data_IF_632780608045
#
_entry.id   IF_632780608045
#
_cell.length_a   1.000
_cell.length_b   1.000
_cell.length_c   1.000
_cell.angle_alpha   90.00
_cell.angle_beta   90.00
_cell.angle_gamma   90.00
#
_symmetry.space_group_name_H-M   'P 1'
#
loop_
_entity.id
_entity.type
_entity.pdbx_description
1 polymer ?
#
# COMPACT_ATOMS: atom_id res chain seq x y z
N UNK A 1 -5.29 -31.59 -2.52
CA UNK A 1 -4.48 -31.58 -1.52
C UNK A 1 -5.10 -31.68 0.03
N UNK A 2 -4.62 -32.73 1.11
CA UNK A 2 -5.62 -32.50 1.80
C UNK A 2 -5.73 -31.38 3.11
N UNK A 3 -7.23 -31.07 3.41
CA UNK A 3 -7.51 -29.87 3.91
C UNK A 3 -6.55 -29.76 5.40
N UNK A 4 -6.64 -30.66 5.98
CA UNK A 4 -5.23 -30.31 6.77
C UNK A 4 -3.85 -29.82 6.43
N UNK A 5 -3.63 -29.79 5.48
CA UNK A 5 -2.04 -29.51 5.16
C UNK A 5 -2.46 -28.05 4.38
N UNK A 6 -3.36 -27.89 3.94
CA UNK A 6 -3.65 -26.38 3.50
C UNK A 6 -4.45 -25.36 4.76
N UNK A 7 -4.89 -25.79 5.95
CA UNK A 7 -4.65 -24.97 6.97
C UNK A 7 -3.64 -25.26 7.20
N UNK A 8 -2.37 -26.20 8.09
CA UNK A 8 -1.22 -26.08 8.57
C UNK A 8 -0.30 -24.76 7.66
N UNK A 9 -0.34 -24.81 6.35
CA UNK A 9 0.24 -23.61 5.82
C UNK A 9 -0.36 -22.30 5.89
N UNK A 10 -1.70 -22.30 5.82
CA UNK A 10 -2.24 -20.66 6.44
C UNK A 10 -2.00 -20.20 7.60
N UNK A 11 -1.75 -20.91 8.65
CA UNK A 11 -1.68 -20.67 9.47
C UNK A 11 0.08 -20.20 10.09
N UNK A 12 0.47 -21.34 9.52
CA UNK A 12 2.42 -20.86 9.74
C UNK A 12 3.11 -19.82 8.55
N UNK A 13 1.96 -19.90 7.48
CA UNK A 13 2.69 -18.36 6.68
C UNK A 13 2.21 -17.23 7.01
N UNK A 14 0.98 -17.21 6.66
CA UNK A 14 0.14 -16.35 6.81
C UNK A 14 0.52 -14.88 8.07
N UNK A 15 0.49 -15.60 9.36
CA UNK A 15 0.84 -14.35 10.15
C UNK A 15 2.33 -13.79 10.09
N UNK A 16 3.09 -14.52 9.22
CA UNK A 16 4.75 -14.06 9.49
C UNK A 16 4.50 -12.93 7.69
N UNK A 17 3.99 -13.33 6.85
CA UNK A 17 3.40 -12.22 5.83
C UNK A 17 2.70 -11.30 6.24
N UNK A 18 1.86 -11.34 7.45
CA UNK A 18 0.97 -10.30 7.68
C UNK A 18 1.37 -9.10 8.89
N UNK A 19 2.44 -9.93 9.97
CA UNK A 19 3.28 -9.14 10.44
C UNK A 19 4.58 -8.44 9.56
N UNK A 20 5.01 -8.97 8.86
CA UNK A 20 6.23 -8.78 8.07
C UNK A 20 5.98 -6.95 6.76
N UNK A 21 4.72 -7.07 6.52
CA UNK A 21 4.17 -6.23 5.69
C UNK A 21 3.53 -5.04 5.95
N UNK A 22 2.91 -5.64 8.12
CA UNK A 22 2.59 -4.40 8.88
C UNK A 22 3.35 -3.45 9.35
N UNK A 23 4.63 -4.33 9.22
CA UNK A 23 5.73 -3.67 9.87
C UNK A 23 6.57 -2.98 8.68
N UNK A 24 6.66 -3.47 7.37
CA UNK A 24 6.98 -2.26 6.37
C UNK A 24 5.69 -1.03 5.83
N UNK A 25 4.22 -1.37 6.45
CA UNK A 25 3.48 -0.37 6.32
C UNK A 25 3.20 0.82 7.18
N UNK A 26 4.12 0.59 8.66
CA UNK A 26 4.00 1.49 9.93
C UNK A 26 5.11 2.49 9.48
N UNK A 27 6.32 2.68 8.17
CA UNK A 27 7.27 3.68 8.44
C UNK A 27 6.31 4.94 7.73
N UNK A 28 5.15 4.12 6.56
CA UNK A 28 4.32 5.29 5.60
C UNK A 28 4.00 6.46 6.10
N UNK A 29 3.31 5.70 7.01
CA UNK A 29 1.91 6.79 7.59
C UNK A 29 2.96 7.40 9.24
N UNK A 30 4.01 6.97 9.55
CA UNK A 30 4.28 7.60 10.92
C UNK A 30 5.32 8.85 10.92
N UNK A 31 5.45 9.10 9.56
CA UNK A 31 6.03 10.65 9.60
C UNK A 31 4.95 11.51 9.92
N UNK A 32 3.90 11.62 9.55
CA UNK A 32 2.52 12.35 9.80
C UNK A 32 2.22 12.66 11.07
N UNK A 33 2.65 11.89 12.20
CA UNK A 33 2.34 11.96 13.04
C UNK A 33 3.42 12.92 13.93
N UNK A 34 4.68 12.83 13.88
CA UNK A 34 6.11 13.10 13.90
C UNK A 34 5.62 14.93 13.32
N UNK A 35 4.99 15.40 12.05
CA UNK A 35 5.12 16.47 11.54
C UNK A 35 3.77 16.74 12.84
N UNK A 36 3.21 16.37 13.00
CA UNK A 36 1.84 16.74 13.88
C UNK A 36 2.51 16.76 15.14
N UNK A 37 3.61 16.38 16.04
CA UNK A 37 3.72 16.36 17.20
C UNK A 37 5.32 17.57 17.20
N UNK A 38 5.68 17.88 16.10
CA UNK A 38 6.47 18.70 16.45
C UNK A 38 8.04 19.40 16.14
N UNK A 39 8.10 17.65 14.93
CA UNK A 39 9.23 17.69 14.34
C UNK A 39 9.79 19.29 13.38
N UNK A 40 8.90 19.92 12.63
CA UNK A 40 8.90 21.01 11.87
C UNK A 40 9.40 22.03 12.66
N UNK A 41 8.74 22.03 14.14
CA UNK A 41 9.20 23.45 15.10
C UNK A 41 10.82 22.62 15.33
N UNK A 42 11.15 21.88 15.89
CA UNK A 42 12.53 21.42 16.11
C UNK A 42 13.72 21.33 15.29
N UNK A 43 13.17 21.16 14.23
CA UNK A 43 14.15 21.32 12.72
C UNK A 43 14.36 22.41 11.72
N UNK A 44 13.30 23.38 12.39
CA UNK A 44 13.09 24.50 11.83
C UNK A 44 12.19 24.22 10.11
N UNK A 45 11.97 23.54 10.17
CA UNK A 45 11.12 22.98 8.72
C UNK A 45 10.13 23.34 8.55
N UNK A 46 10.15 24.30 6.76
CA UNK A 46 8.62 24.95 6.34
C UNK A 46 7.39 23.74 6.19
N UNK A 47 6.52 24.19 6.16
CA UNK A 47 5.49 23.42 6.03
C UNK A 47 5.77 22.33 4.27
N UNK A 48 6.23 23.31 3.52
CA UNK A 48 6.80 22.71 2.14
C UNK A 48 7.32 21.56 1.60
N UNK A 49 8.73 22.21 2.65
CA UNK A 49 9.90 21.07 2.64
C UNK A 49 9.49 19.41 3.55
N UNK A 50 8.69 19.73 4.79
CA UNK A 50 7.80 18.79 5.41
C UNK A 50 7.26 17.81 4.66
N UNK A 51 6.59 18.13 3.71
CA UNK A 51 5.26 17.87 2.93
C UNK A 51 6.55 16.87 1.68
N UNK A 52 7.72 17.59 1.13
CA UNK A 52 8.73 17.08 0.47
C UNK A 52 9.68 15.45 1.15
N UNK A 53 9.84 15.94 2.49
CA UNK A 53 10.46 14.92 3.23
C UNK A 53 10.05 13.60 3.69
N UNK A 54 8.37 14.03 3.50
CA UNK A 54 7.28 13.05 3.73
C UNK A 54 7.15 12.03 2.79
N UNK A 55 7.43 12.78 1.35
CA UNK A 55 7.24 12.15 0.17
C UNK A 55 8.45 11.64 -0.62
N UNK A 56 9.90 12.12 0.03
CA UNK A 56 10.56 11.50 -0.45
C UNK A 56 10.77 10.10 -0.48
N UNK A 57 10.23 9.06 0.57
CA UNK A 57 9.94 7.63 0.75
C UNK A 57 9.27 7.16 -0.86
N UNK A 58 7.79 7.65 -1.10
CA UNK A 58 7.64 7.47 -2.47
C UNK A 58 8.42 7.25 -3.59
N UNK A 59 9.93 8.40 -3.71
CA UNK A 59 10.22 8.38 -5.22
C UNK A 59 11.31 7.57 -4.26
N UNK A 60 12.03 7.47 -3.80
CA UNK A 60 12.47 5.72 -3.45
C UNK A 60 12.08 4.61 -3.73
N UNK A 61 10.78 4.16 -3.18
CA UNK A 61 10.29 3.35 -3.45
C UNK A 61 9.69 3.24 -5.22
N UNK A 62 9.37 4.28 -5.68
CA UNK A 62 8.73 4.06 -6.96
C UNK A 62 10.10 3.33 -7.66
N UNK A 63 11.31 4.16 -7.76
CA UNK A 63 12.41 3.92 -8.91
C UNK A 63 13.01 2.15 -8.34
N UNK A 64 12.68 1.71 -7.35
CA UNK A 64 13.73 0.51 -6.50
C UNK A 64 12.34 -0.45 -6.54
N UNK A 65 11.22 -0.11 -6.81
CA UNK A 65 10.28 -1.40 -6.60
C UNK A 65 10.15 -2.23 -7.84
N UNK A 66 10.59 -2.01 -8.97
CA UNK A 66 10.88 -2.81 -9.95
C UNK A 66 12.42 -4.14 -10.02
N UNK A 67 13.29 -2.72 -9.73
CA UNK A 67 14.56 -4.21 -9.60
C UNK A 67 14.00 -4.60 -8.55
N UNK A 68 13.77 -4.36 -7.54
CA UNK A 68 13.47 -5.44 -6.13
C UNK A 68 12.47 -6.61 -6.29
N UNK A 69 11.50 -6.73 -7.23
CA UNK A 69 10.72 -7.35 -7.46
C UNK A 69 11.56 -8.66 -8.83
N UNK A 70 12.56 -8.21 -9.35
CA UNK A 70 13.10 -8.88 -10.51
C UNK A 70 14.63 -9.46 -9.42
N UNK A 71 15.12 -8.65 -8.51
CA UNK A 71 15.60 -9.69 -7.71
C UNK A 71 15.41 -11.09 -6.48
N UNK A 72 13.53 -10.61 -6.31
CA UNK A 72 13.05 -11.58 -5.49
C UNK A 72 13.14 -12.71 -6.49
N UNK A 73 12.45 -12.74 -7.36
CA UNK A 73 12.07 -13.61 -8.39
C UNK A 73 13.42 -14.40 -8.69
N UNK A 74 14.50 -13.62 -8.82
CA UNK A 74 15.49 -14.84 -9.50
C UNK A 74 16.38 -15.18 -8.24
N UNK A 75 16.35 -14.63 -7.07
CA UNK A 75 17.35 -14.59 -6.00
C UNK A 75 16.39 -15.55 -5.12
N UNK A 76 16.71 -15.21 -3.79
CA UNK A 76 16.24 -15.47 -2.38
C UNK A 76 15.32 -14.81 -1.33
N UNK A 77 13.95 -14.70 -1.79
CA UNK A 77 13.19 -13.74 -1.19
C UNK A 77 13.53 -13.52 0.48
N UNK A 78 13.83 -15.00 1.16
CA UNK A 78 14.34 -14.57 2.64
C UNK A 78 15.02 -13.95 2.87
N UNK A 79 16.37 -13.69 2.39
CA UNK A 79 17.63 -13.03 2.16
C UNK A 79 17.16 -11.54 1.98
N UNK A 80 16.48 -11.53 0.83
CA UNK A 80 15.64 -10.15 0.23
C UNK A 80 14.94 -9.43 1.48
N UNK A 81 14.36 -9.87 2.11
CA UNK A 81 13.36 -9.32 3.10
C UNK A 81 14.41 -9.03 4.47
N UNK A 82 15.35 -10.31 4.77
CA UNK A 82 15.93 -9.99 5.87
C UNK A 82 16.16 -8.71 5.90
N UNK A 83 17.37 -8.71 4.74
CA UNK A 83 18.05 -6.90 4.88
C UNK A 83 17.77 -5.85 4.47
N UNK A 84 16.10 -5.75 3.54
CA UNK A 84 15.33 -4.78 4.09
C UNK A 84 14.88 -5.00 5.17
N UNK A 85 14.34 -5.39 6.19
CA UNK A 85 14.16 -5.78 7.42
C UNK A 85 14.71 -4.91 8.29
N UNK A 86 16.63 -5.16 8.30
CA UNK A 86 17.48 -4.60 8.93
C UNK A 86 17.71 -3.08 8.56
N UNK A 87 17.79 -2.90 7.28
CA UNK A 87 17.98 -1.65 6.62
C UNK A 87 17.09 -0.63 7.12
N UNK A 88 15.98 -1.37 6.38
CA UNK A 88 14.69 -0.48 6.64
C UNK A 88 14.21 0.24 8.42
N UNK A 89 14.65 -0.84 9.30
CA UNK A 89 14.32 -0.67 10.36
C UNK A 89 15.27 0.64 11.34
N UNK A 90 16.85 0.15 10.77
CA UNK A 90 17.87 1.20 11.44
C UNK A 90 17.58 1.83 10.69
N UNK A 91 17.00 2.69 9.58
CA UNK A 91 16.49 3.87 8.69
C UNK A 91 15.78 4.50 9.55
N UNK A 92 14.27 3.60 9.90
CA UNK A 92 13.08 4.06 11.01
C UNK A 92 13.84 4.71 12.00
N UNK A 93 14.69 4.20 12.76
CA UNK A 93 15.23 4.46 13.47
C UNK A 93 16.33 5.60 13.42
N UNK A 94 17.39 5.42 12.71
CA UNK A 94 17.95 6.76 12.69
C UNK A 94 17.37 8.05 11.92
N UNK A 95 15.70 7.88 11.84
CA UNK A 95 15.35 9.19 11.55
C UNK A 95 15.31 9.94 13.40
N UNK A 96 15.07 9.21 13.97
CA UNK A 96 15.00 9.89 15.70
C UNK A 96 15.95 10.19 16.58
N UNK A 97 17.58 10.18 15.89
CA UNK A 97 18.55 10.52 15.89
C UNK A 97 19.45 11.80 15.17
N UNK A 98 18.41 11.82 14.33
CA UNK A 98 18.93 13.31 13.02
C UNK A 98 18.58 14.68 13.70
N UNK A 99 19.59 15.66 13.43
CA UNK A 99 19.68 16.77 14.05
C UNK A 99 19.67 17.68 12.75
N UNK A 100 19.50 17.10 11.35
CA UNK A 100 19.88 18.32 10.18
C UNK A 100 19.14 17.37 9.03
N UNK A 101 18.05 18.77 8.24
CA UNK A 101 17.53 18.34 6.86
C UNK A 101 17.86 17.33 5.94
N UNK A 102 18.87 17.49 5.67
CA UNK A 102 19.79 16.72 4.74
C UNK A 102 19.92 15.27 5.10
N UNK A 103 20.18 15.26 6.10
CA UNK A 103 20.57 13.53 6.35
C UNK A 103 19.21 13.22 6.86
N UNK A 104 17.70 13.89 7.17
CA UNK A 104 16.34 13.84 7.23
C UNK A 104 15.83 13.03 5.76
N UNK A 105 16.27 13.98 4.83
CA UNK A 105 16.29 13.60 3.74
C UNK A 105 16.48 12.86 2.79
N UNK A 106 17.96 12.46 3.22
CA UNK A 106 18.62 11.22 2.53
C UNK A 106 18.04 9.56 3.26
N UNK A 107 17.67 9.83 4.64
CA UNK A 107 16.84 8.54 5.21
C UNK A 107 16.17 8.38 5.03
N UNK A 108 14.82 9.48 4.87
CA UNK A 108 13.14 9.02 4.10
C UNK A 108 13.72 8.56 2.93
N UNK A 109 14.77 9.14 1.72
CA UNK A 109 14.54 8.49 0.70
C UNK A 109 15.15 7.15 0.50
N UNK A 110 16.31 7.08 1.07
CA UNK A 110 16.82 5.64 1.37
C UNK A 110 15.85 4.72 2.18
N UNK A 111 14.95 4.87 3.23
CA UNK A 111 14.07 3.72 3.75
C UNK A 111 13.07 3.40 2.33
N UNK A 112 12.78 4.12 1.35
CA UNK A 112 11.79 4.28 0.55
C UNK A 112 12.40 2.97 -0.32
N UNK A 113 13.56 3.34 -0.65
CA UNK A 113 14.73 2.42 -1.71
C UNK A 113 14.76 0.90 -1.35
N UNK A 114 14.69 0.64 0.45
CA UNK A 114 14.88 -0.74 0.73
C UNK A 114 13.44 -1.59 1.15
N UNK A 115 12.25 -0.31 1.66
CA UNK A 115 10.98 -1.09 1.47
C UNK A 115 10.79 -1.10 -0.06
N UNK A 116 11.03 -0.95 -1.24
CA UNK A 116 10.19 -1.12 -2.53
C UNK A 116 10.03 -2.45 -2.52
N UNK A 117 11.35 -3.22 -2.39
CA UNK A 117 11.03 -4.51 -2.83
C UNK A 117 10.27 -5.56 -1.65
N UNK A 118 9.60 -5.28 -0.57
CA UNK A 118 9.14 -5.49 0.32
C UNK A 118 8.04 -6.63 -0.23
N UNK A 119 6.90 -5.41 -0.93
CA UNK A 119 5.75 -6.00 -1.20
C UNK A 119 5.83 -7.07 -2.16
N UNK A 120 6.20 -6.76 -3.42
CA UNK A 120 6.81 -7.79 -4.24
C UNK A 120 7.33 -9.15 -4.01
N UNK A 121 8.26 -9.30 -3.31
CA UNK A 121 9.06 -9.87 -2.42
C UNK A 121 7.55 -11.07 -1.69
N UNK A 122 6.45 -10.37 -1.41
CA UNK A 122 5.62 -11.10 -0.44
C UNK A 122 4.58 -11.88 -1.74
N UNK A 123 4.62 -10.97 -2.61
CA UNK A 123 3.69 -12.04 -3.54
C UNK A 123 4.28 -12.76 -4.00
N UNK A 124 5.89 -13.00 -4.44
CA UNK A 124 6.61 -13.91 -4.49
C UNK A 124 6.50 -15.21 -3.99
N UNK A 125 6.97 -14.50 -2.36
CA UNK A 125 6.66 -15.73 -1.41
C UNK A 125 5.49 -16.41 -1.60
N UNK A 126 4.60 -15.71 -1.65
CA UNK A 126 2.75 -16.10 -1.59
C UNK A 126 2.72 -17.12 -2.90
N UNK A 127 3.25 -16.66 -3.80
CA UNK A 127 3.54 -18.02 -5.17
C UNK A 127 4.25 -18.61 -4.57
N UNK A 128 5.35 -18.98 -4.14
CA UNK A 128 6.29 -20.16 -3.85
C UNK A 128 5.39 -21.54 -2.61
N UNK A 129 4.57 -20.90 -2.05
CA UNK A 129 3.42 -21.55 -1.28
C UNK A 129 2.11 -22.08 -1.47
N UNK A 130 1.55 -21.13 -2.25
CA UNK A 130 -0.02 -21.39 -2.43
C UNK A 130 -0.02 -21.06 -4.06
N UNK A 131 -1.20 -22.78 -3.94
CA UNK A 131 -1.24 -22.73 -5.37
C UNK A 131 -2.58 -21.36 -5.83
N UNK A 132 -2.78 -21.45 -6.98
CA UNK A 132 -3.45 -20.29 -7.95
C UNK A 132 -4.54 -20.08 -7.23
N UNK A 133 -5.44 -20.67 -6.53
CA UNK A 133 -6.78 -21.33 -6.51
C UNK A 133 -6.88 -20.44 -4.48
N UNK A 134 -5.68 -20.73 -4.28
CA UNK A 134 -5.27 -20.32 -2.75
C UNK A 134 -4.79 -18.57 -2.47
N UNK A 135 -3.97 -18.51 -3.78
CA UNK A 135 -3.21 -17.29 -3.61
C UNK A 135 -3.99 -15.69 -3.91
N UNK A 136 -5.06 -15.67 -4.49
CA UNK A 136 -6.06 -14.57 -4.38
C UNK A 136 -6.82 -14.31 -2.89
N UNK A 137 -6.77 -15.24 -2.38
CA UNK A 137 -6.94 -14.91 -0.81
C UNK A 137 -5.83 -14.42 0.14
N UNK A 138 -5.32 -15.40 -0.03
CA UNK A 138 -3.54 -14.98 0.70
C UNK A 138 -3.21 -13.48 0.16
N UNK A 139 -3.36 -12.90 -1.21
CA UNK A 139 -3.16 -11.96 -1.08
C UNK A 139 -3.71 -10.68 -0.91
N UNK A 140 -5.24 -11.19 -1.20
CA UNK A 140 -6.11 -10.10 -0.18
C UNK A 140 -5.65 -9.95 1.73
N UNK A 141 -5.61 -10.81 2.14
CA UNK A 141 -4.62 -10.85 3.47
C UNK A 141 -3.29 -10.32 3.43
N UNK A 142 -2.60 -10.49 2.77
CA UNK A 142 -1.65 -9.53 2.55
C UNK A 142 -2.06 -7.83 2.27
N UNK A 143 -3.06 -7.20 1.73
CA UNK A 143 -3.15 -5.98 1.33
C UNK A 143 -4.29 -5.48 2.70
N UNK A 144 -5.01 -6.43 2.90
CA UNK A 144 -5.61 -5.96 4.67
C UNK A 144 -4.63 -5.67 6.22
N UNK A 145 -3.59 -5.54 5.37
CA UNK A 145 -2.65 -4.92 6.60
C UNK A 145 -2.81 -4.02 6.57
N UNK A 146 -2.66 -3.46 5.07
CA UNK A 146 -2.72 -1.24 5.40
C UNK A 146 -3.32 -0.65 6.21
N UNK A 147 -5.09 -1.16 6.17
CA UNK A 147 -5.38 -0.21 6.93
C UNK A 147 -5.54 -0.85 7.94
N UNK A 148 -5.50 -2.21 8.63
CA UNK A 148 -5.39 -2.82 9.59
C UNK A 148 -3.87 -2.03 10.47
N UNK A 149 -2.71 -2.04 9.92
CA UNK A 149 -1.27 -1.76 10.36
C UNK A 149 -1.38 -0.03 10.42
N UNK A 150 -2.18 0.80 9.96
CA UNK A 150 -2.26 2.65 10.65
C UNK A 150 -3.47 2.46 11.51
N UNK A 151 -4.44 1.68 11.39
CA UNK A 151 -5.56 1.21 12.89
C UNK A 151 -4.38 1.46 13.81
N UNK A 152 -4.21 -0.04 14.21
CA UNK A 152 -3.19 0.09 15.45
C UNK A 152 -2.36 1.29 15.91
N UNK A 153 -1.26 1.13 14.86
CA UNK A 153 0.01 2.10 14.77
C UNK A 153 -0.73 3.62 15.43
N UNK A 154 -1.93 3.69 13.97
CA UNK A 154 -1.78 5.63 14.66
C UNK A 154 -1.99 5.94 16.69
N UNK A 155 -2.83 4.46 16.99
CA UNK A 155 -2.70 4.83 18.70
C UNK A 155 -1.20 4.89 19.00
N UNK A 156 -0.59 3.90 19.16
CA UNK A 156 0.85 3.39 19.74
C UNK A 156 1.51 4.89 19.51
N UNK A 157 1.79 5.57 18.27
CA UNK A 157 2.42 6.41 17.73
C UNK A 157 1.69 7.92 18.26
N UNK A 158 0.76 7.88 18.78
CA UNK A 158 -0.19 9.16 19.54
C UNK A 158 0.29 8.97 21.37
N UNK A 159 0.24 7.79 21.74
CA UNK A 159 0.95 7.52 23.05
C UNK A 159 2.57 8.00 22.89
N UNK A 160 3.25 6.78 21.98
CA UNK A 160 4.74 7.38 22.03
C UNK A 160 4.98 8.85 21.79
N UNK A 161 4.43 9.70 21.29
CA UNK A 161 4.77 10.92 20.64
C UNK A 161 4.49 11.63 21.89
N UNK A 162 3.17 11.22 23.00
CA UNK A 162 2.70 11.99 24.04
C UNK A 162 4.02 11.89 25.09
N UNK A 163 4.43 10.08 25.35
CA UNK A 163 5.09 9.91 26.54
C UNK A 163 6.18 10.59 26.40
N UNK A 164 7.18 10.45 24.96
CA UNK A 164 8.74 10.42 24.68
C UNK A 164 8.93 10.79 23.50
N UNK A 165 7.96 12.04 22.89
CA UNK A 165 8.07 12.61 21.76
C UNK A 165 8.23 11.87 20.29
N UNK A 166 8.23 12.64 19.47
CA UNK A 166 9.05 11.92 17.88
C UNK A 166 10.34 11.13 17.80
N UNK A 167 11.14 11.69 18.78
CA UNK A 167 12.21 10.96 18.11
C UNK A 167 12.34 9.43 18.86
N UNK A 168 11.63 9.41 19.85
CA UNK A 168 11.82 8.24 20.38
C UNK A 168 10.80 7.18 19.97
N UNK A 169 9.36 7.76 19.29
CA UNK A 169 8.63 7.25 18.60
C UNK A 169 9.35 6.44 17.37
N UNK A 170 10.24 7.37 16.82
CA UNK A 170 10.72 6.55 15.39
C UNK A 170 11.64 5.09 15.48
N UNK A 171 12.44 5.40 17.08
CA UNK A 171 13.24 4.67 17.63
C UNK A 171 12.28 3.75 17.44
N UNK A 172 11.27 3.43 18.47
CA UNK A 172 10.61 2.48 19.20
C UNK A 172 9.77 1.72 17.89
N UNK A 173 9.77 2.50 16.87
CA UNK A 173 8.48 1.80 15.63
C UNK A 173 9.78 1.04 14.66
N UNK A 174 11.05 1.46 14.95
CA UNK A 174 12.15 1.36 13.81
C UNK A 174 12.74 -0.46 14.27
N UNK A 175 13.01 -0.10 15.60
CA UNK A 175 13.55 -1.22 16.45
C UNK A 175 12.47 -3.07 16.21
N UNK A 176 11.57 -2.99 16.39
CA UNK A 176 10.80 -4.08 15.69
C UNK A 176 10.86 -4.60 14.58
N UNK A 177 10.98 -4.04 13.61
CA UNK A 177 12.00 -4.67 12.14
C UNK A 177 13.04 -5.16 12.51
N UNK A 178 14.53 -4.76 12.84
CA UNK A 178 15.55 -5.40 13.38
C UNK A 178 15.23 -6.66 13.86
N UNK A 179 14.30 -6.73 15.22
CA UNK A 179 14.03 -7.63 15.68
C UNK A 179 13.38 -8.49 15.11
N UNK A 180 12.26 -8.22 14.29
CA UNK A 180 11.50 -9.42 13.39
C UNK A 180 12.40 -9.68 12.26
N UNK A 181 13.58 -9.13 12.01
CA UNK A 181 14.52 -9.70 10.82
C UNK A 181 15.52 -11.24 11.42
N UNK A 182 15.64 -10.92 12.51
CA UNK A 182 16.10 -12.50 13.01
C UNK A 182 14.78 -13.29 13.69
N UNK A 183 13.68 -13.65 13.78
CA UNK A 183 12.59 -14.20 13.55
C UNK A 183 12.84 -14.49 12.44
N UNK A 184 12.49 -14.10 11.07
CA UNK A 184 12.51 -13.90 10.10
C UNK A 184 13.26 -14.82 9.48
N UNK A 185 14.41 -15.02 9.52
CA UNK A 185 15.53 -15.70 8.88
C UNK A 185 15.19 -17.01 9.45
N UNK A 186 14.96 -17.65 10.60
CA UNK A 186 14.97 -18.83 11.13
C UNK A 186 13.17 -19.56 10.96
N UNK A 187 12.52 -18.38 10.78
CA UNK A 187 11.15 -19.05 10.48
C UNK A 187 10.80 -19.41 9.19
N UNK A 188 11.40 -18.58 8.26
CA UNK A 188 10.98 -18.79 6.79
C UNK A 188 11.85 -19.33 5.69
N UNK A 189 11.60 -20.76 4.81
CA UNK A 189 12.23 -21.01 4.15
C UNK A 189 11.76 -20.53 2.95
N UNK A 190 12.25 -20.39 1.26
CA UNK A 190 12.11 -19.72 0.18
C UNK A 190 11.04 -20.56 -0.72
N UNK A 191 11.17 -21.93 -0.31
CA UNK A 191 10.18 -23.29 -1.18
C UNK A 191 9.91 -24.22 -0.11
N UNK A 192 8.62 -25.16 -0.13
CA UNK A 192 8.30 -26.06 0.22
C UNK A 192 9.15 -27.06 0.34
N UNK A 193 10.50 -27.45 -0.60
CA UNK A 193 11.24 -28.69 -0.64
C UNK A 193 12.48 -28.50 0.71
N UNK A 194 12.25 -26.95 1.26
CA UNK A 194 13.35 -26.20 2.86
C UNK A 194 12.61 -26.59 3.63
N UNK A 195 11.08 -26.81 4.14
CA UNK A 195 10.57 -26.82 5.14
C UNK A 195 10.62 -28.40 5.92
N UNK A 196 11.22 -27.61 7.14
CA UNK A 196 11.56 -28.63 8.29
C UNK A 196 9.75 -29.27 8.85
N UNK A 197 9.02 -28.02 8.91
CA UNK A 197 7.32 -28.62 9.76
C UNK A 197 6.76 -29.43 8.40
N UNK A 198 7.22 -29.63 7.08
CA UNK A 198 6.36 -30.41 6.06
C UNK A 198 7.12 -32.03 5.95
N UNK A 199 6.38 -33.01 6.17
CA UNK A 199 6.75 -34.21 5.73
C UNK A 199 6.87 -34.12 4.30
N UNK A 200 7.86 -34.91 3.69
CA UNK A 200 8.33 -35.92 2.67
C UNK A 200 7.19 -35.95 1.49
N UNK A 201 6.14 -36.41 2.09
CA UNK A 201 4.95 -36.53 1.07
C UNK A 201 4.03 -35.47 0.92
N UNK A 202 3.89 -34.35 1.29
CA UNK A 202 3.64 -32.99 1.43
C UNK A 202 4.19 -31.95 0.98
N UNK A 203 5.73 -32.31 1.05
CA UNK A 203 6.51 -31.66 0.15
C UNK A 203 6.77 -31.96 -1.49
N UNK A 204 7.02 -33.08 -1.95
CA UNK A 204 5.96 -33.46 -3.23
C UNK A 204 4.96 -33.17 -3.59
N UNK A 205 3.56 -33.36 -3.09
CA UNK A 205 2.34 -33.26 -3.51
C UNK A 205 2.45 -32.02 -3.71
N UNK A 206 2.72 -30.65 -3.24
CA UNK A 206 3.10 -28.93 -2.95
C UNK A 206 3.71 -29.13 -3.88
N UNK A 207 5.05 -29.44 -4.48
CA UNK A 207 5.77 -29.27 -5.36
C UNK A 207 5.44 -29.49 -7.03
N UNK A 208 4.67 -30.55 -6.50
CA UNK A 208 4.10 -31.20 -7.52
C UNK A 208 2.79 -30.31 -8.54
N UNK A 209 1.99 -30.04 -7.37
CA UNK A 209 0.69 -29.02 -7.80
C UNK A 209 1.39 -27.56 -8.09
N UNK A 210 2.30 -27.02 -7.98
CA UNK A 210 2.85 -25.80 -8.02
C UNK A 210 3.33 -25.80 -9.28
N UNK A 211 4.75 -27.20 -9.53
CA UNK A 211 4.98 -27.45 -11.06
C UNK A 211 4.13 -27.72 -12.28
N UNK A 212 2.81 -28.20 -11.90
CA UNK A 212 1.72 -28.59 -12.94
C UNK A 212 1.58 -27.13 -12.84
N UNK A 213 0.61 -26.12 -12.28
CA UNK A 213 0.51 -24.70 -12.72
C UNK A 213 1.34 -23.84 -13.35
N UNK A 214 2.64 -23.85 -13.23
CA UNK A 214 4.16 -23.56 -14.13
C UNK A 214 3.61 -24.02 -15.38
N UNK A 215 4.13 -25.42 -15.33
CA UNK A 215 4.20 -25.37 -16.94
C UNK A 215 2.53 -25.69 -17.69
N UNK A 216 1.49 -25.43 -16.99
CA UNK A 216 0.38 -24.33 -17.75
C UNK A 216 -0.10 -23.08 -18.39
N UNK A 217 1.54 -22.37 -17.95
CA UNK A 217 1.39 -21.25 -18.01
C UNK A 217 2.55 -21.00 -19.29
N UNK A 218 1.48 -20.66 -20.67
CA UNK A 218 2.60 -20.31 -21.72
C UNK A 218 3.46 -19.13 -21.24
N UNK A 219 4.80 -19.33 -22.25
CA UNK A 219 5.63 -18.54 -21.96
C UNK A 219 5.70 -17.13 -22.62
N UNK A 220 5.52 -15.98 -22.28
CA UNK A 220 5.37 -14.65 -22.73
C UNK A 220 6.30 -14.31 -23.81
N UNK A 221 6.19 -14.25 -25.00
CA UNK A 221 7.14 -13.72 -25.79
C UNK A 221 7.16 -11.96 -25.98
N UNK A 222 6.22 -11.36 -25.20
CA UNK A 222 6.42 -9.94 -24.88
C UNK A 222 5.81 -8.99 -24.05
N UNK A 223 6.25 -8.94 -22.92
CA UNK A 223 6.16 -8.13 -21.94
C UNK A 223 5.86 -6.67 -22.07
N UNK A 224 6.37 -6.49 -23.26
CA UNK A 224 6.50 -4.89 -24.25
C UNK A 224 4.92 -4.47 -24.23
N UNK A 225 4.44 -5.42 -24.93
CA UNK A 225 2.95 -5.31 -25.83
C UNK A 225 2.02 -5.11 -24.56
N UNK A 226 1.96 -5.81 -23.51
CA UNK A 226 1.19 -5.73 -22.80
C UNK A 226 1.35 -4.51 -21.71
N UNK A 227 2.30 -3.79 -21.22
CA UNK A 227 2.75 -2.63 -20.74
C UNK A 227 2.14 -1.50 -22.07
N UNK A 228 2.06 -1.69 -23.39
CA UNK A 228 1.73 -0.78 -24.17
C UNK A 228 0.06 -1.03 -24.48
N UNK A 229 -1.00 -1.81 -23.75
CA UNK A 229 -1.82 -1.51 -23.82
C UNK A 229 -2.83 -0.47 -22.93
N UNK A 230 -3.40 -0.18 -23.63
CA UNK A 230 -4.54 0.83 -23.57
C UNK A 230 -5.03 0.64 -21.83
N UNK A 231 -5.55 -0.54 -21.80
CA UNK A 231 -5.84 -0.79 -20.44
C UNK A 231 -4.79 -0.41 -19.23
N UNK A 232 -3.80 -1.12 -19.75
CA UNK A 232 -2.40 -0.92 -18.20
C UNK A 232 -2.45 0.15 -18.02
N UNK A 233 -2.25 1.73 -19.22
CA UNK A 233 -2.12 2.38 -19.37
C UNK A 233 -2.90 3.35 -18.57
N UNK A 234 -4.47 3.18 -18.97
CA UNK A 234 -5.66 3.91 -18.01
C UNK A 234 -5.55 3.62 -16.53
N UNK A 235 -5.48 1.89 -16.36
CA UNK A 235 -5.42 1.49 -14.79
C UNK A 235 -3.94 2.24 -14.29
N UNK A 236 -3.05 2.58 -14.94
CA UNK A 236 -1.63 3.06 -14.20
C UNK A 236 -2.30 4.41 -13.70
N UNK A 237 -2.76 5.32 -14.88
CA UNK A 237 -3.56 6.64 -14.43
C UNK A 237 -4.13 6.64 -13.59
N UNK A 238 -5.53 5.28 -13.58
CA UNK A 238 -6.01 5.59 -12.44
C UNK A 238 -5.84 5.44 -11.11
N UNK A 239 -4.89 4.45 -10.96
CA UNK A 239 -4.06 4.12 -9.77
C UNK A 239 -2.86 5.74 -9.21
N UNK A 240 -2.33 5.98 -10.10
CA UNK A 240 -1.78 7.19 -9.87
C UNK A 240 -2.64 8.39 -9.17
N UNK A 241 -3.41 8.89 -10.05
CA UNK A 241 -4.86 9.84 -9.80
C UNK A 241 -4.98 9.57 -8.13
N UNK A 242 -5.53 7.93 -8.00
CA UNK A 242 -6.74 7.44 -6.43
C UNK A 242 -5.21 7.70 -5.23
N UNK A 243 -4.03 7.31 -5.67
CA UNK A 243 -2.78 7.16 -4.98
C UNK A 243 -2.68 8.91 -4.53
N UNK A 244 -3.09 9.42 -5.07
CA UNK A 244 -2.54 11.19 -4.76
C UNK A 244 -3.68 11.68 -3.25
N UNK A 245 -5.12 10.88 -3.72
CA UNK A 245 -5.72 11.45 -2.48
C UNK A 245 -5.53 10.36 -1.65
N UNK A 246 -5.54 9.20 -1.52
CA UNK A 246 -4.84 8.50 -0.39
C UNK A 246 -4.14 8.50 0.34
N UNK A 247 -2.38 9.23 0.16
CA UNK A 247 -1.68 9.14 0.69
C UNK A 247 -1.20 11.14 1.08
N UNK A 248 -2.02 11.80 0.10
CA UNK A 248 -2.29 12.95 0.51
C UNK A 248 -3.05 12.91 1.89
N UNK A 249 -3.77 12.42 1.83
CA UNK A 249 -4.76 11.82 3.26
C UNK A 249 -3.90 11.23 4.05
N UNK A 250 -3.21 10.35 4.24
CA UNK A 250 -2.80 9.47 5.08
C UNK A 250 -1.63 10.50 6.00
N UNK A 251 -1.00 10.66 4.90
CA UNK A 251 0.22 11.68 5.71
C UNK A 251 -0.33 13.12 6.47
N UNK A 252 -1.37 13.60 6.09
CA UNK A 252 -1.60 14.94 6.56
C UNK A 252 -2.65 14.61 7.87
N UNK A 253 -3.70 13.49 7.71
CA UNK A 253 -4.68 13.20 9.00
C UNK A 253 -4.10 13.86 10.42
N UNK A 254 -3.58 12.84 10.82
CA UNK A 254 -2.63 13.11 12.04
C UNK A 254 -2.56 14.95 12.39
N UNK A 255 -1.89 15.57 11.51
CA UNK A 255 -2.30 17.22 11.38
C UNK A 255 -3.09 17.83 11.23
N UNK A 256 -4.30 17.66 10.34
CA UNK A 256 -5.85 17.70 10.33
C UNK A 256 -6.56 17.74 11.07
N UNK A 257 -6.56 16.71 12.13
CA UNK A 257 -7.27 16.43 13.07
C UNK A 257 -6.50 16.89 14.76
N UNK A 258 -5.53 17.08 14.35
CA UNK A 258 -4.70 17.41 15.64
C UNK A 258 -4.58 19.58 15.54
N UNK A 259 -4.79 19.84 14.59
CA UNK A 259 -4.86 21.35 14.48
C UNK A 259 -6.62 21.41 15.05
N UNK A 260 -7.53 21.28 13.79
CA UNK A 260 -8.82 21.07 14.17
C UNK A 260 -9.54 20.18 15.96
N UNK A 261 -9.33 19.61 16.62
CA UNK A 261 -9.81 18.94 17.49
C UNK A 261 -9.07 19.75 18.62
N UNK A 262 -7.83 20.59 18.70
CA UNK A 262 -7.26 21.08 19.67
C UNK A 262 -6.81 20.53 20.55
N UNK A 263 -7.19 18.93 20.64
CA UNK A 263 -7.18 17.74 21.34
C UNK A 263 -5.24 17.28 21.81
N UNK A 264 -5.16 16.48 22.68
CA UNK A 264 -3.48 16.01 23.13
C UNK A 264 -3.17 14.72 21.11
N UNK A 265 -2.32 14.42 21.47
CA UNK A 265 -1.73 13.62 20.44
C UNK A 265 -2.00 12.38 20.84
N UNK A 266 -2.63 12.03 22.31
CA UNK A 266 -2.88 10.42 22.38
C UNK A 266 -4.40 10.28 21.73
N UNK A 267 -5.32 11.63 21.90
CA UNK A 267 -6.52 11.36 21.06
C UNK A 267 -6.82 11.77 19.82
N UNK A 268 -5.55 12.58 19.04
CA UNK A 268 -5.04 12.49 18.19
C UNK A 268 -4.95 11.44 17.34
N UNK A 269 -4.53 10.53 18.19
CA UNK A 269 -4.11 8.95 17.84
C UNK A 269 -5.36 7.94 17.46
N UNK A 270 -5.83 7.90 18.43
CA UNK A 270 -7.60 7.76 18.24
C UNK A 270 -8.10 8.15 17.13
N UNK A 271 -8.66 9.14 17.05
CA UNK A 271 -8.85 10.05 15.98
C UNK A 271 -8.61 9.84 14.55
N UNK A 272 -7.85 9.77 14.56
CA UNK A 272 -6.34 9.49 13.15
C UNK A 272 -7.14 7.78 13.66
N UNK A 273 -7.86 6.54 14.13
CA UNK A 273 -7.14 5.25 14.07
C UNK A 273 -8.64 4.94 13.02
N UNK A 274 -9.80 5.89 13.47
CA UNK A 274 -10.85 5.20 13.13
C UNK A 274 -11.88 5.59 11.69
N UNK A 275 -11.05 6.81 10.84
CA UNK A 275 -11.02 6.65 9.29
C UNK A 275 -10.49 4.62 9.02
N UNK A 276 -9.49 4.31 9.24
CA UNK A 276 -8.73 3.21 9.08
C UNK A 276 -9.58 1.84 9.60
N UNK A 277 -10.36 1.97 10.82
CA UNK A 277 -11.27 1.08 11.04
C UNK A 277 -12.54 1.04 9.95
N UNK A 278 -12.62 2.14 9.84
CA UNK A 278 -13.98 2.15 8.47
C UNK A 278 -13.55 1.79 7.19
N UNK A 279 -12.09 2.13 7.09
CA UNK A 279 -11.43 1.51 5.64
C UNK A 279 -11.32 -0.32 5.49
N UNK A 280 -11.09 -0.57 6.83
CA UNK A 280 -11.00 -1.62 6.88
C UNK A 280 -12.41 -2.88 6.63
N UNK A 281 -13.43 -2.21 7.52
CA UNK A 281 -14.44 -2.90 7.20
C UNK A 281 -14.95 -2.70 5.75
N UNK A 282 -14.96 -1.62 4.90
CA UNK A 282 -15.64 -1.26 3.90
C UNK A 282 -14.91 -1.97 2.40
N UNK A 283 -13.88 -2.03 2.86
CA UNK A 283 -12.34 -3.41 1.86
C UNK A 283 -13.43 -4.24 2.05
N UNK A 284 -13.55 -5.15 3.03
CA UNK A 284 -13.93 -6.34 3.00
C UNK A 284 -14.83 -6.46 2.71
N UNK A 285 -16.41 -5.75 3.02
CA UNK A 285 -17.47 -5.37 2.69
C UNK A 285 -17.66 -5.40 1.26
N UNK A 286 -16.72 -4.63 0.60
CA UNK A 286 -16.82 -4.29 -0.97
C UNK A 286 -16.25 -5.26 -1.73
N UNK A 287 -15.32 -6.05 -1.17
CA UNK A 287 -15.01 -7.26 -1.73
C UNK A 287 -15.47 -8.02 -2.38
N UNK A 288 -16.05 -8.62 -0.94
CA UNK A 288 -17.35 -9.72 -0.71
C UNK A 288 -18.39 -9.28 -1.97
N UNK A 289 -18.51 -8.26 -1.73
CA UNK A 289 -20.11 -7.63 -2.72
C UNK A 289 -19.64 -7.71 -4.13
N UNK A 290 -18.51 -7.01 -4.54
CA UNK A 290 -17.91 -7.31 -5.52
C UNK A 290 -17.97 -8.81 -6.10
N UNK A 291 -17.56 -9.78 -5.46
CA UNK A 291 -17.49 -10.86 -5.94
C UNK A 291 -18.88 -11.35 -6.11
N UNK A 292 -19.81 -11.58 -4.97
CA UNK A 292 -20.85 -11.95 -5.31
C UNK A 292 -21.51 -11.29 -6.76
N UNK A 293 -21.56 -10.17 -7.27
CA UNK A 293 -22.23 -9.49 -7.78
C UNK A 293 -21.40 -9.75 -8.69
N UNK A 294 -20.37 -9.91 -9.54
CA UNK A 294 -19.31 -10.09 -10.50
C UNK A 294 -19.29 -8.95 -10.63
N UNK A 295 -19.11 -7.93 -10.60
CA UNK A 295 -19.29 -6.02 -10.92
C UNK A 295 -17.82 -5.44 -10.16
N UNK A 296 -16.67 -5.53 -10.87
CA UNK A 296 -15.59 -4.53 -10.23
C UNK A 296 -15.65 -3.56 -10.12
N UNK A 297 -15.65 -2.58 -11.52
CA UNK A 297 -16.12 -1.20 -11.43
C UNK A 297 -17.02 -0.56 -10.66
N UNK A 298 -18.24 -1.31 -10.69
CA UNK A 298 -19.51 -0.81 -9.84
C UNK A 298 -19.06 -0.96 -8.42
N UNK A 299 -17.85 -1.41 -7.94
CA UNK A 299 -16.93 -1.33 -6.78
C UNK A 299 -16.05 -0.36 -6.21
N UNK A 300 -15.60 0.03 -7.76
CA UNK A 300 -14.39 1.19 -7.77
C UNK A 300 -14.95 2.92 -7.63
N UNK A 301 -15.61 2.98 -9.05
CA UNK A 301 -15.99 4.32 -9.51
C UNK A 301 -16.87 4.90 -8.25
N UNK A 302 -17.92 4.34 -7.95
CA UNK A 302 -18.54 5.23 -6.52
C UNK A 302 -17.68 5.23 -5.38
N UNK A 303 -17.48 4.46 -4.74
CA UNK A 303 -16.26 4.63 -3.50
C UNK A 303 -15.45 6.02 -3.94
N UNK A 304 -14.49 6.33 -5.08
CA UNK A 304 -13.99 7.14 -5.55
C UNK A 304 -14.77 8.16 -5.25
N UNK A 305 -15.72 8.59 -6.41
CA UNK A 305 -16.60 9.59 -6.13
C UNK A 305 -16.96 10.21 -4.35
N UNK A 306 -18.02 9.17 -3.66
CA UNK A 306 -17.77 9.57 -2.14
C UNK A 306 -16.40 9.91 -1.67
N UNK A 307 -15.87 9.26 -1.87
CA UNK A 307 -14.58 9.79 -1.17
C UNK A 307 -13.95 11.47 -1.60
N UNK A 308 -14.19 11.60 -3.16
CA UNK A 308 -14.26 12.71 -3.69
C UNK A 308 -14.87 13.70 -3.03
N UNK A 309 -16.20 13.78 -2.87
CA UNK A 309 -17.32 14.46 -2.39
C UNK A 309 -16.60 14.75 -0.71
N UNK A 310 -17.03 13.76 -0.16
CA UNK A 310 -16.82 13.86 1.14
C UNK A 310 -15.38 14.85 1.70
N UNK A 311 -14.47 14.55 0.98
CA UNK A 311 -13.40 15.40 1.11
C UNK A 311 -13.65 16.71 1.11
N UNK A 312 -14.58 17.02 -0.27
CA UNK A 312 -15.44 18.45 -0.89
C UNK A 312 -16.15 19.41 0.51
N UNK A 313 -16.81 18.21 0.79
CA UNK A 313 -17.83 18.74 1.62
C UNK A 313 -17.07 18.60 3.87
N UNK A 314 -15.92 18.13 3.33
CA UNK A 314 -15.44 18.41 5.20
C UNK A 314 -14.45 19.34 4.93
N UNK A 315 -14.29 20.21 3.71
CA UNK A 315 -13.43 21.00 3.39
C UNK A 315 -14.48 22.44 4.08
N UNK A 316 -15.64 22.36 2.70
CA UNK A 316 -16.57 23.51 3.36
C UNK A 316 -17.66 23.87 4.58
N UNK A 317 -17.53 22.62 5.51
CA UNK A 317 -18.22 23.05 6.60
C UNK A 317 -16.92 23.52 7.35
N UNK A 318 -15.76 23.63 6.91
CA UNK A 318 -13.90 24.01 8.16
C UNK A 318 -14.29 23.45 9.24
N UNK A 319 -13.70 24.66 10.08
CA UNK A 319 -12.99 24.13 11.39
C UNK A 319 -14.19 24.30 12.14
N UNK A 320 -15.34 25.07 11.90
CA UNK A 320 -16.39 25.56 12.62
C UNK A 320 -17.32 24.61 13.14
N UNK A 321 -16.96 23.64 12.26
CA UNK A 321 -17.88 22.41 12.49
C UNK A 321 -17.12 21.20 12.74
N UNK A 322 -16.33 20.80 13.14
CA UNK A 322 -14.88 20.25 13.46
C UNK A 322 -15.13 18.45 13.13
N UNK A 323 -16.27 18.11 13.88
CA UNK A 323 -17.08 16.91 14.57
C UNK A 323 -17.80 16.57 13.29
N UNK A 324 -18.41 17.06 12.22
CA UNK A 324 -18.89 16.77 11.15
C UNK A 324 -17.96 16.67 10.16
N UNK A 325 -16.97 17.44 10.08
CA UNK A 325 -16.16 17.59 8.92
C UNK A 325 -15.70 16.30 8.99
N UNK A 326 -15.04 15.52 10.72
CA UNK A 326 -14.52 15.28 11.01
C UNK A 326 -15.34 13.67 10.58
N UNK A 327 -16.52 13.40 10.65
CA UNK A 327 -17.23 12.42 9.87
C UNK A 327 -16.67 12.41 8.84
N UNK A 328 -16.84 13.44 7.85
CA UNK A 328 -17.00 13.23 6.78
C UNK A 328 -15.43 12.80 5.97
N UNK A 329 -14.00 13.15 7.00
CA UNK A 329 -12.76 12.53 6.73
C UNK A 329 -12.75 10.81 6.96
N UNK A 330 -13.86 10.47 7.74
CA UNK A 330 -14.08 9.34 7.66
C UNK A 330 -14.27 8.20 7.21
N UNK A 331 -15.53 8.88 6.61
CA UNK A 331 -16.57 8.32 5.26
C UNK A 331 -15.47 8.49 4.39
N UNK A 332 -14.43 9.64 3.68
CA UNK A 332 -13.30 9.67 2.98
C UNK A 332 -12.43 8.86 3.01
N UNK A 333 -11.85 8.14 3.99
CA UNK A 333 -10.82 7.10 4.43
C UNK A 333 -11.67 6.26 3.91
N UNK A 334 -13.05 5.58 4.39
CA UNK A 334 -13.43 4.45 4.16
C UNK A 334 -13.81 3.77 2.92
N UNK A 335 -14.18 5.24 1.96
CA UNK A 335 -14.63 5.39 0.83
C UNK A 335 -13.11 4.69 -0.07
N UNK A 336 -11.61 5.29 0.27
CA UNK A 336 -10.83 5.16 -0.34
C UNK A 336 -10.26 3.87 -0.48
N UNK A 337 -10.23 3.22 0.31
CA UNK A 337 -10.24 2.01 0.38
C UNK A 337 -10.62 0.69 0.32
N UNK A 338 -12.07 1.05 0.38
CA UNK A 338 -12.77 0.11 -0.12
C UNK A 338 -12.81 -0.64 -1.71
N UNK A 339 -12.58 0.22 -2.73
CA UNK A 339 -12.00 -0.46 -3.81
C UNK A 339 -10.71 -1.12 -3.95
N UNK A 340 -9.83 -1.37 -3.27
CA UNK A 340 -8.81 -1.90 -3.26
C UNK A 340 -8.47 -3.17 -3.65
N UNK A 341 -9.83 -4.22 -2.98
CA UNK A 341 -9.89 -5.08 -3.32
C UNK A 341 -10.62 -5.59 -4.99
N UNK A 342 -11.51 -4.91 -5.21
CA UNK A 342 -12.35 -5.08 -6.26
C UNK A 342 -11.23 -4.61 -7.76
N UNK A 343 -10.12 -3.23 -7.73
CA UNK A 343 -9.40 -2.73 -8.82
C UNK A 343 -8.59 -3.80 -8.60
N UNK A 344 -7.99 -4.50 -7.86
CA UNK A 344 -6.48 -5.32 -8.15
C UNK A 344 -7.29 -6.68 -8.89
N UNK A 345 -8.43 -7.08 -8.63
CA UNK A 345 -9.14 -8.12 -9.35
C UNK A 345 -9.36 -7.80 -10.72
N UNK A 346 -9.45 -6.62 -11.58
CA UNK A 346 -9.79 -6.46 -12.73
C UNK A 346 -8.66 -6.28 -13.68
N UNK A 347 -7.52 -6.79 -13.26
CA UNK A 347 -5.70 -6.54 -13.66
C UNK A 347 -5.63 -8.17 -14.51
N UNK A 348 -6.39 -8.98 -13.32
CA UNK A 348 -5.86 -10.17 -14.11
C UNK A 348 -7.31 -11.03 -14.69
N UNK A 349 -8.54 -10.15 -14.73
CA UNK A 349 -9.41 -9.99 -15.47
C UNK A 349 -9.05 -9.59 -17.21
N UNK A 350 -8.49 -8.38 -17.20
CA UNK A 350 -8.40 -7.63 -18.61
C UNK A 350 -7.06 -8.58 -19.43
N UNK A 351 -6.10 -8.76 -18.47
CA UNK A 351 -4.95 -9.61 -19.08
C UNK A 351 -4.51 -10.97 -18.82
N UNK A 352 -3.95 -11.54 -20.25
CA UNK A 352 -3.36 -12.73 -19.90
C UNK A 352 -2.77 -13.27 -18.92
N UNK A 353 -2.86 -14.30 -17.89
CA UNK A 353 -2.28 -14.74 -16.73
C UNK A 353 -0.47 -14.33 -16.54
N UNK A 354 0.13 -14.98 -17.55
CA UNK A 354 1.62 -14.52 -17.41
C UNK A 354 2.31 -13.32 -18.04
N UNK A 355 1.31 -12.15 -18.27
CA UNK A 355 1.75 -10.49 -17.93
C UNK A 355 0.58 -9.98 -17.11
N UNK A 356 0.01 -10.14 -16.10
CA UNK A 356 -0.64 -10.04 -15.01
C UNK A 356 -0.01 -9.35 -13.74
N UNK A 357 0.73 -10.53 -13.56
CA UNK A 357 2.08 -9.98 -12.41
C UNK A 357 3.14 -8.53 -12.75
N UNK A 358 3.24 -8.61 -13.98
CA UNK A 358 4.44 -7.15 -14.31
C UNK A 358 3.23 -6.20 -14.51
N UNK A 359 2.09 -6.17 -15.22
CA UNK A 359 0.95 -5.14 -15.20
C UNK A 359 0.83 -4.71 -13.49
N UNK A 360 0.80 -5.54 -12.93
CA UNK A 360 0.34 -5.01 -11.70
C UNK A 360 1.78 -4.59 -11.08
N UNK A 361 2.39 -4.93 -10.82
CA UNK A 361 4.09 -4.11 -10.53
C UNK A 361 4.11 -2.92 -11.09
N UNK A 362 3.91 -2.65 -12.08
CA UNK A 362 3.75 -1.05 -13.15
C UNK A 362 3.04 -0.28 -12.81
N UNK A 363 1.47 -1.14 -12.27
CA UNK A 363 0.18 -0.08 -11.81
C UNK A 363 0.86 0.09 -10.70
N UNK A 364 1.34 -0.66 -9.67
CA UNK A 364 1.44 -0.19 -8.19
C UNK A 364 2.40 0.46 -8.24
N UNK A 365 3.74 0.67 -9.42
CA UNK A 365 4.65 1.88 -9.28
C UNK A 365 4.17 3.19 -9.57
N UNK A 366 3.43 3.30 -10.25
CA UNK A 366 2.54 4.30 -10.82
C UNK A 366 1.97 5.08 -9.52
N UNK A 367 1.56 4.01 -8.69
CA UNK A 367 0.33 4.45 -7.36
C UNK A 367 1.71 5.14 -6.14
N UNK A 368 2.86 4.52 -6.47
CA UNK A 368 3.73 5.17 -5.62
C UNK A 368 4.65 6.58 -5.99
N UNK A 369 4.21 6.90 -7.40
CA UNK A 369 4.51 8.08 -8.17
C UNK A 369 3.42 8.84 -7.33
N UNK A 370 2.06 8.65 -7.15
CA UNK A 370 0.44 8.82 -7.26
C UNK A 370 0.72 9.37 -5.75
N UNK A 371 1.12 8.45 -5.10
CA UNK A 371 1.59 9.13 -3.19
C UNK A 371 2.97 10.05 -2.92
N UNK A 372 3.65 9.55 -4.18
CA UNK A 372 4.95 10.89 -4.28
C UNK A 372 3.91 12.50 -4.22
N UNK A 373 3.33 12.49 -5.12
CA UNK A 373 2.78 13.52 -5.69
C UNK A 373 1.89 14.26 -4.83
N UNK A 374 0.77 13.59 -4.12
CA UNK A 374 -0.25 13.46 -3.41
C UNK A 374 0.23 14.04 -1.94
N UNK A 375 1.36 13.93 -1.35
CA UNK A 375 2.61 13.83 -0.12
C UNK A 375 2.92 14.77 -0.19
N UNK A 376 3.05 14.79 -1.30
CA UNK A 376 4.16 16.76 -1.76
C UNK A 376 3.41 17.86 -1.78
N UNK A 377 2.43 17.96 -2.99
CA UNK A 377 1.57 18.63 -3.42
C UNK A 377 0.73 19.39 -2.58
N UNK A 378 -0.16 18.41 -1.22
CA UNK A 378 -1.32 18.89 -0.70
C UNK A 378 -0.31 19.74 0.36
N UNK A 379 1.17 19.25 1.13
CA UNK A 379 1.44 19.97 1.93
C UNK A 379 2.25 21.49 1.23
N UNK A 380 2.47 21.08 0.15
CA UNK A 380 2.89 22.53 -0.65
C UNK A 380 1.85 23.54 -0.96
N UNK A 381 0.88 23.49 -0.96
CA UNK A 381 -0.15 24.27 -1.53
C UNK A 381 -0.89 24.86 -0.64
N UNK A 382 -0.74 23.86 1.04
CA UNK A 382 -1.13 24.53 1.85
C UNK A 382 -0.02 25.70 2.49
N UNK A 383 1.33 25.12 2.32
CA UNK A 383 2.22 26.33 2.75
C UNK A 383 2.37 27.68 2.03
N UNK A 384 2.55 27.15 0.59
CA UNK A 384 2.13 28.36 -0.45
C UNK A 384 0.83 29.17 -0.11
N UNK A 385 -0.10 28.72 -0.15
CA UNK A 385 -1.70 29.76 -0.11
C UNK A 385 -2.05 29.96 1.42
N UNK A 386 -1.38 29.27 2.54
CA UNK A 386 -2.06 29.45 4.10
C UNK A 386 -3.24 28.95 4.49
N UNK A 387 -3.79 27.91 3.28
CA UNK A 387 -5.37 27.85 3.53
C UNK A 387 -5.51 26.16 2.97
N UNK A 388 -6.05 25.23 3.36
CA UNK A 388 -6.07 23.80 2.87
C UNK A 388 -7.20 23.87 1.98
N UNK A 389 -7.93 24.80 1.53
CA UNK A 389 -8.76 24.71 -0.14
C UNK A 389 -8.16 23.87 -1.21
N UNK A 390 -7.28 24.42 -1.47
CA UNK A 390 -6.28 24.33 -2.47
C UNK A 390 -5.63 22.89 -2.46
N UNK A 391 -5.52 21.86 -1.62
CA UNK A 391 -5.06 20.82 -1.32
C UNK A 391 -6.48 19.63 -1.12
N UNK A 392 -7.18 19.97 -0.68
CA UNK A 392 -8.49 19.36 -0.62
C UNK A 392 -9.37 19.55 -2.00
N UNK A 393 -9.48 20.77 -2.61
CA UNK A 393 -9.82 20.68 -4.34
C UNK A 393 -8.82 20.14 -5.24
N UNK A 394 -7.46 19.78 -4.68
CA UNK A 394 -6.42 18.69 -5.58
C UNK A 394 -6.93 17.42 -5.39
N UNK A 395 -7.16 16.91 -4.13
CA UNK A 395 -7.30 15.76 -3.64
C UNK A 395 -8.35 14.97 -4.81
N UNK A 396 -9.53 15.94 -4.33
CA UNK A 396 -11.10 16.18 -4.74
C UNK A 396 -10.80 15.08 -6.15
N UNK A 397 -10.24 16.60 -7.29
CA UNK A 397 -10.13 16.56 -8.22
C UNK A 397 -9.09 15.26 -8.88
N UNK A 398 -8.37 15.29 -8.12
CA UNK A 398 -7.10 13.63 -8.53
C UNK A 398 -8.57 12.41 -8.73
N UNK A 399 -9.02 12.41 -7.29
CA UNK A 399 -10.12 11.43 -7.01
C UNK A 399 -11.18 11.24 -8.25
N UNK A 400 -11.76 12.52 -8.72
CA UNK A 400 -12.52 12.44 -9.90
C UNK A 400 -12.07 11.84 -11.53
N UNK A 401 -10.54 12.30 -11.43
CA UNK A 401 -9.86 11.73 -12.45
C UNK A 401 -9.88 10.43 -12.23
N UNK A 402 -9.82 9.49 -11.40
CA UNK A 402 -9.63 8.33 -11.23
C UNK A 402 -10.61 7.44 -11.32
N UNK A 403 -12.20 8.06 -11.21
CA UNK A 403 -13.48 7.89 -11.50
C UNK A 403 -13.66 7.99 -12.96
N UNK A 404 -13.23 8.74 -13.60
CA UNK A 404 -13.15 9.21 -15.21
C UNK A 404 -12.13 8.10 -15.81
N UNK A 405 -10.92 7.40 -15.49
CA UNK A 405 -10.51 6.71 -15.98
C UNK A 405 -10.62 5.31 -15.54
N UNK A 406 -11.95 5.40 -14.93
CA UNK A 406 -12.33 4.09 -14.08
C UNK A 406 -13.22 3.21 -15.13
N UNK A 407 -14.18 4.48 -15.43
CA UNK A 407 -15.59 4.30 -16.36
C UNK A 407 -14.69 4.40 -17.92
N UNK A 408 -13.40 4.85 -18.10
CA UNK A 408 -13.09 4.69 -19.37
C UNK A 408 -12.40 3.49 -19.84
N UNK A 409 -11.95 2.35 -18.79
CA UNK A 409 -11.94 0.75 -18.95
C UNK A 409 -13.09 -0.06 -19.48
N UNK A 410 -12.59 -0.69 -20.58
CA UNK A 410 -13.23 -1.62 -20.99
C UNK A 410 -13.73 -2.50 -20.60
N UNK A 411 -14.69 -3.31 -20.05
CA UNK A 411 -14.60 -4.25 -19.44
C UNK A 411 -14.71 -5.83 -20.22
N UNK A 412 -13.71 -6.94 -19.64
CA UNK A 412 -13.42 -8.26 -20.63
C UNK A 412 -14.47 -8.52 -21.64
N UNK A 413 -16.01 -8.30 -21.33
CA UNK A 413 -16.51 -8.37 -22.51
C UNK A 413 -17.27 -7.64 -23.83
N UNK A 414 -16.78 -6.62 -23.22
CA UNK A 414 -16.67 -5.28 -24.72
C UNK A 414 -15.70 -5.17 -25.82
N UNK A 415 -14.66 -6.22 -25.64
CA UNK A 415 -13.53 -6.34 -26.45
C UNK A 415 -14.12 -7.12 -27.49
N UNK A 416 -14.05 -7.31 -28.85
CA UNK A 416 -13.89 -7.89 -29.68
C UNK A 416 -13.06 -8.62 -29.62
N UNK A 417 -12.99 -10.04 -29.73
CA UNK A 417 -11.68 -11.07 -29.80
C UNK A 417 -10.70 -10.10 -30.52
N UNK A 418 -9.54 -9.98 -30.61
CA UNK A 418 -8.05 -9.75 -31.51
C UNK A 418 -8.65 -10.07 -32.21
N UNK A 419 -9.07 -10.19 -33.54
CA UNK A 419 -9.06 -10.58 -35.23
C UNK A 419 -7.34 -11.19 -35.16
N UNK A 420 -7.51 -12.91 -35.68
CA UNK A 420 -6.46 -13.91 -35.79
C UNK A 420 -6.18 -13.25 -37.19
N UNK A 421 -4.59 -12.49 -37.11
CA UNK A 421 -4.20 -12.63 -38.36
C UNK A 421 -4.73 -13.87 -38.99
N UNK A 422 -5.31 -13.71 -40.80
CA UNK A 422 -6.03 -14.68 -40.63
C UNK A 422 -4.52 -15.27 -41.31
N UNK A 423 -4.28 -17.24 -41.42
CA UNK A 423 -3.50 -17.58 -42.35
C UNK A 423 -4.03 -17.41 -43.68
N UNK A 424 -3.17 -16.64 -44.27
CA UNK A 424 -2.84 -16.41 -45.51
C UNK A 424 -1.98 -17.90 -45.94
N UNK A 425 -2.51 -18.27 -47.22
CA UNK A 425 -2.25 -19.42 -48.19
C UNK A 425 -0.71 -19.88 -48.41
#
# INVERSE_FOLDING_TARGET
MPATLALRRWWTIMPIVFITYSLAYLDRANYGFAAAAGINQDLGISKGLSSLIGALFFLGYFFFQIPGAIYAERRSVKTLVFWSLVLWGGCAALTGVVSNIPSLMAIRFLLGVVEAAVMPAMLVFISNWFTKRERSRANTFLILGNPVTVLWMSVVSGYLVHEFGWRHMFIAEGLPAVVWAVCWWFLVQDKPAQAKWLTDREKRDLDAALAAEQAALKPVRNHREAFRSPAVVKLCAQYFCWSIGVYGFVLWLPSIVKNGSALGMVETGWLSALPYLAATIAMLAASWASDKLGSRKGFVWPFLLIGAAAFAASYALGSTHFWISYALLVVAGAAMYAPYGPFFAIVPELLPKNVAGGAMALINSMGALGSFVGSYVVGYLNGATGSPVASYAFMSAALVAAVVLTLSVKQAGETPPLAHPLQGK
#
